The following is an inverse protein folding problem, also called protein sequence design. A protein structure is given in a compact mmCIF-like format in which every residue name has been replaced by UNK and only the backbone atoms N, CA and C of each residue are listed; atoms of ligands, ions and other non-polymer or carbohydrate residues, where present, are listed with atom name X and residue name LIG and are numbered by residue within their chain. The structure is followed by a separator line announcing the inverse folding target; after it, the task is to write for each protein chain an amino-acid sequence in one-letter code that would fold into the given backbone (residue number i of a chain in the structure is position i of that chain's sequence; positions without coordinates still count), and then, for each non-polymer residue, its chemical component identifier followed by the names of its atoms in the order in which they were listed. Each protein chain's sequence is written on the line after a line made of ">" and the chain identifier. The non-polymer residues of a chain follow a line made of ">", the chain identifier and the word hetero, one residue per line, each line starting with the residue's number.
data_IF_874554491058
#
_entry.id   IF_874554491058
#
_cell.length_a   1.000
_cell.length_b   1.000
_cell.length_c   1.000
_cell.angle_alpha   90.00
_cell.angle_beta   90.00
_cell.angle_gamma   90.00
#
_symmetry.space_group_name_H-M   'P 1'
#
loop_
_entity.id
_entity.type
_entity.pdbx_description
1 polymer ?
#
# COMPACT_ATOMS: atom_id res chain seq x y z
N UNK A 1 16.31 -4.51 -18.02
CA UNK A 1 14.40 -4.44 -17.62
C UNK A 1 13.39 -3.89 -18.08
N UNK A 2 12.49 -4.19 -19.03
CA UNK A 2 11.62 -3.22 -19.23
C UNK A 2 10.87 -3.26 -18.04
N UNK A 3 11.47 -1.58 -17.55
CA UNK A 3 11.11 -1.42 -16.04
C UNK A 3 9.53 -1.39 -15.66
N UNK A 4 8.46 -1.77 -15.80
CA UNK A 4 7.17 -1.20 -15.87
C UNK A 4 6.88 -1.90 -15.00
N UNK A 5 6.71 -1.71 -13.62
CA UNK A 5 5.40 -1.49 -12.66
C UNK A 5 4.18 -1.36 -12.89
N UNK A 6 3.24 -2.38 -12.71
CA UNK A 6 2.05 -2.41 -12.10
C UNK A 6 1.59 -1.66 -11.30
N UNK A 7 0.43 -1.31 -10.51
CA UNK A 7 0.31 -0.52 -9.69
C UNK A 7 -1.23 -0.73 -9.41
N UNK A 8 -1.53 -1.20 -8.27
CA UNK A 8 -2.91 -1.11 -7.38
C UNK A 8 -2.98 -0.22 -6.20
N UNK A 9 -4.23 0.52 -6.22
CA UNK A 9 -4.29 1.97 -5.41
C UNK A 9 -5.25 1.64 -3.99
N UNK A 10 -5.25 0.94 -2.82
CA UNK A 10 -6.02 1.64 -2.22
C UNK A 10 -5.97 3.28 -1.03
N UNK A 11 -7.25 3.09 -1.34
CA UNK A 11 -7.72 4.73 -0.19
C UNK A 11 -7.90 4.74 0.97
N UNK A 12 -7.24 5.29 1.96
CA UNK A 12 -7.28 4.90 3.14
C UNK A 12 -8.07 6.16 3.72
N UNK A 13 -9.14 6.18 4.34
CA UNK A 13 -10.17 7.21 4.84
C UNK A 13 -9.75 7.55 6.17
N UNK A 14 -9.12 7.19 6.35
CA UNK A 14 -8.88 8.01 7.70
C UNK A 14 -7.97 8.77 7.95
N UNK A 15 -8.04 9.93 9.11
CA UNK A 15 -6.60 10.50 9.38
C UNK A 15 -5.35 9.73 10.02
N UNK A 16 -4.57 9.20 9.03
CA UNK A 16 -3.23 8.03 9.51
C UNK A 16 -2.76 8.88 8.87
N UNK A 17 -0.87 9.07 9.82
CA UNK A 17 0.04 9.80 9.28
C UNK A 17 1.01 8.76 7.78
N UNK A 18 1.45 8.70 7.38
CA UNK A 18 2.50 8.07 6.87
C UNK A 18 3.17 6.48 7.71
N UNK A 19 3.61 7.50 8.62
CA UNK A 19 4.81 6.98 9.69
C UNK A 19 3.90 5.40 10.25
N UNK A 20 2.42 5.92 10.55
CA UNK A 20 1.58 4.91 11.54
C UNK A 20 1.20 4.05 10.28
N UNK A 21 1.06 4.48 8.95
CA UNK A 21 0.38 3.77 8.31
C UNK A 21 1.60 2.55 8.12
N UNK A 22 2.93 2.84 7.50
CA UNK A 22 3.62 2.06 7.28
C UNK A 22 3.80 0.74 8.34
N UNK A 23 4.05 1.36 9.89
CA UNK A 23 4.06 0.81 10.71
C UNK A 23 2.90 -0.06 10.84
N UNK A 24 1.86 -0.01 10.49
CA UNK A 24 0.38 -1.13 11.02
C UNK A 24 0.87 -2.23 9.70
N UNK A 25 0.60 -1.41 8.27
CA UNK A 25 0.86 -2.23 7.23
C UNK A 25 2.22 -3.50 7.59
N UNK A 26 2.82 -3.08 8.43
CA UNK A 26 4.33 -4.01 8.04
C UNK A 26 4.19 -5.18 9.68
N UNK A 27 3.05 -4.83 10.71
CA UNK A 27 2.39 -5.55 11.66
C UNK A 27 1.49 -6.31 10.48
N UNK A 28 0.33 -6.02 10.11
CA UNK A 28 -0.45 -6.39 9.19
C UNK A 28 0.00 -7.83 8.40
N UNK A 29 1.20 -7.66 7.62
CA UNK A 29 1.65 -8.66 7.03
C UNK A 29 2.88 -9.24 7.77
N UNK A 30 3.32 -9.25 8.79
CA UNK A 30 4.55 -9.18 9.30
C UNK A 30 5.62 -9.36 8.46
N UNK A 31 6.07 -8.10 8.29
CA UNK A 31 7.10 -8.01 7.45
C UNK A 31 8.02 -6.94 7.55
N UNK A 32 9.12 -6.29 8.09
CA UNK A 32 9.48 -5.12 8.24
C UNK A 32 9.53 -3.71 7.51
N UNK A 33 9.42 -2.93 7.20
CA UNK A 33 9.39 -1.34 6.66
C UNK A 33 11.26 -1.85 6.00
N UNK A 34 10.96 -1.93 4.59
CA UNK A 34 12.72 -1.53 4.04
C UNK A 34 12.78 -0.10 4.19
N UNK A 35 13.56 0.53 3.99
CA UNK A 35 14.25 1.88 3.61
C UNK A 35 13.45 3.08 4.11
N UNK A 36 13.30 2.50 5.64
CA UNK A 36 12.66 2.98 6.44
C UNK A 36 12.86 4.56 7.03
N UNK A 37 14.22 4.99 6.24
CA UNK A 37 14.87 6.44 6.58
C UNK A 37 15.18 7.39 5.41
N UNK A 38 14.36 6.80 4.12
CA UNK A 38 14.57 7.25 2.84
C UNK A 38 13.28 8.52 2.66
N UNK A 39 13.15 8.48 1.27
CA UNK A 39 12.16 9.38 0.67
C UNK A 39 10.97 8.23 0.14
N UNK A 40 11.53 7.08 0.17
CA UNK A 40 10.76 5.91 -0.55
C UNK A 40 10.60 4.69 0.11
N UNK A 41 10.59 4.30 1.38
CA UNK A 41 10.50 3.12 2.51
C UNK A 41 9.38 2.32 1.55
N UNK A 42 9.25 1.13 1.91
CA UNK A 42 8.03 0.16 0.77
C UNK A 42 8.47 -1.01 2.32
N UNK A 43 7.33 -1.97 2.10
CA UNK A 43 7.34 -3.22 2.78
C UNK A 43 6.96 -4.35 1.48
N UNK A 44 8.18 -5.43 1.39
CA UNK A 44 7.79 -6.51 0.51
C UNK A 44 6.21 -7.15 1.33
N UNK A 45 5.45 -7.83 0.15
CA UNK A 45 4.30 -8.74 0.11
C UNK A 45 5.01 -10.30 -0.20
N UNK A 46 4.48 -10.95 0.19
CA UNK A 46 4.69 -12.63 -0.64
C UNK A 46 4.44 -12.58 -2.24
N UNK A 47 5.00 -12.91 -2.73
CA UNK A 47 4.97 -13.04 -4.34
C UNK A 47 5.98 -11.74 -4.48
N UNK A 48 6.27 -10.94 -3.73
CA UNK A 48 7.43 -10.27 -4.96
C UNK A 48 6.56 -8.53 -5.40
N UNK A 49 5.41 -8.72 -4.85
CA UNK A 49 4.89 -7.32 -4.72
C UNK A 49 5.20 -6.67 -3.68
N UNK A 50 5.15 -4.87 -4.26
CA UNK A 50 5.13 -3.94 -2.64
C UNK A 50 4.48 -3.02 -2.75
N UNK A 51 4.57 -2.87 -1.39
CA UNK A 51 3.66 -1.81 -0.70
C UNK A 51 4.59 -0.49 -0.71
N UNK A 52 4.02 0.16 -1.25
CA UNK A 52 4.39 2.11 -0.47
C UNK A 52 3.45 2.86 -0.29
N UNK A 53 3.50 3.66 0.68
CA UNK A 53 2.64 4.61 1.46
C UNK A 53 2.61 6.25 0.84
N UNK A 54 1.51 6.81 0.05
CA UNK A 54 1.83 7.91 -0.88
C UNK A 54 0.78 9.07 0.35
N UNK A 55 1.46 10.13 0.32
CA UNK A 55 0.97 11.44 1.01
C UNK A 55 0.20 12.37 -0.80
N UNK A 56 -0.83 12.49 -0.21
CA UNK A 56 -1.48 12.88 -1.24
C UNK A 56 -0.79 14.75 -1.42
N UNK A 57 -0.84 15.01 -2.63
CA UNK A 57 0.06 16.48 -2.72
C UNK A 57 -0.91 17.55 -2.01
N UNK A 58 0.08 18.48 -2.00
CA UNK A 58 -0.50 20.19 -1.17
C UNK A 58 -1.61 20.56 -1.96
N UNK A 59 -2.53 20.93 -1.45
CA UNK A 59 -4.00 21.72 -1.44
C UNK A 59 -5.50 20.84 -1.68
N UNK A 60 -5.11 19.26 -1.89
CA UNK A 60 -6.30 18.86 -1.19
C UNK A 60 -6.32 18.63 0.60
N UNK A 61 -6.98 17.71 0.82
CA UNK A 61 -7.46 17.25 2.02
C UNK A 61 -7.82 16.08 2.03
N UNK A 62 -6.80 15.03 2.01
CA UNK A 62 -7.45 13.96 1.21
C UNK A 62 -6.88 12.49 1.85
N UNK A 63 -7.19 11.23 1.30
CA UNK A 63 -6.98 9.99 2.20
C UNK A 63 -5.40 9.96 1.70
N UNK A 64 -4.97 8.81 2.66
CA UNK A 64 -3.62 8.42 2.29
C UNK A 64 -3.89 7.15 0.85
N UNK A 65 -2.67 7.19 -0.05
CA UNK A 65 -2.92 6.12 -0.60
C UNK A 65 -2.16 5.05 -0.64
N UNK A 66 -2.32 3.97 -0.64
CA UNK A 66 -1.55 2.61 -0.19
C UNK A 66 -1.46 2.04 -1.89
N UNK A 67 -0.63 2.05 -2.30
CA UNK A 67 0.32 1.71 -4.10
C UNK A 67 0.50 0.12 -3.51
N UNK A 68 0.30 -0.66 -4.32
CA UNK A 68 0.96 -2.11 -4.48
C UNK A 68 1.69 -2.37 -5.71
N UNK A 69 2.76 -2.32 -5.72
CA UNK A 69 3.77 -2.74 -6.85
C UNK A 69 4.03 -3.94 -7.27
N UNK A 70 3.40 -4.33 -8.88
CA UNK A 70 4.11 -5.44 -9.25
C UNK A 70 4.96 -5.67 -10.58
N UNK A 71 5.73 -6.07 -10.67
CA UNK A 71 6.79 -6.45 -12.13
C UNK A 71 5.79 -7.81 -12.97
N UNK A 72 4.63 -8.36 -12.24
CA UNK A 72 4.47 -9.65 -13.01
C UNK A 72 3.00 -9.20 -13.62
N UNK A 73 2.57 -8.16 -13.32
CA UNK A 73 1.10 -7.63 -14.14
C UNK A 73 0.28 -7.06 -13.29
N UNK A 74 -0.45 -6.31 -13.48
CA UNK A 74 -2.19 -5.15 -12.73
C UNK A 74 -2.51 -6.42 -11.97
N UNK A 75 -3.11 -7.67 -12.60
CA UNK A 75 -4.09 -8.57 -11.58
C UNK A 75 -2.73 -8.80 -10.73
N UNK A 76 -2.00 -9.31 -10.57
CA UNK A 76 -0.92 -9.26 -9.60
C UNK A 76 -1.09 -8.13 -8.43
N UNK A 77 -0.23 -7.29 -9.22
CA UNK A 77 -0.48 -6.02 -8.00
C UNK A 77 -1.97 -6.19 -7.18
N UNK A 78 -3.12 -6.10 -7.81
CA UNK A 78 -4.36 -5.82 -7.47
C UNK A 78 -4.84 -7.13 -6.53
N UNK A 79 -4.72 -8.73 -6.94
CA UNK A 79 -4.76 -9.73 -6.04
C UNK A 79 -3.79 -9.09 -4.48
N UNK A 80 -2.88 -8.49 -4.42
CA UNK A 80 -1.75 -8.26 -3.64
C UNK A 80 -2.45 -7.36 -2.78
N UNK A 81 -3.35 -6.00 -3.57
CA UNK A 81 -3.90 -5.17 -2.74
C UNK A 81 -5.06 -5.36 -2.23
N UNK A 82 -6.04 -6.17 -2.55
CA UNK A 82 -7.14 -7.45 -1.94
C UNK A 82 -6.75 -7.73 -0.82
N UNK A 83 -6.08 -8.68 -0.73
CA UNK A 83 -4.97 -9.49 0.42
C UNK A 83 -4.38 -8.84 1.40
N UNK A 84 -3.87 -7.48 1.12
CA UNK A 84 -3.97 -6.50 1.68
C UNK A 84 -5.27 -5.43 2.62
N UNK A 85 -5.74 -5.55 1.72
CA UNK A 85 -6.98 -4.96 2.04
C UNK A 85 -7.86 -5.78 3.57
N UNK A 86 -7.90 -6.99 2.87
CA UNK A 86 -8.29 -7.90 4.15
C UNK A 86 -7.78 -7.87 5.54
N UNK A 87 -6.60 -7.93 5.39
CA UNK A 87 -5.90 -8.14 6.58
C UNK A 87 -5.60 -6.46 7.29
N UNK A 88 -5.70 -5.29 6.59
CA UNK A 88 -5.93 -3.78 7.49
C UNK A 88 -7.53 -3.91 7.84
N UNK A 89 -8.71 -5.15 7.25
CA UNK A 89 -9.87 -4.67 7.65
C UNK A 89 -10.14 -5.55 8.84
N UNK A 90 -9.45 -6.64 9.17
CA UNK A 90 -9.07 -7.32 10.08
C UNK A 90 -8.46 -7.00 11.38
N UNK A 91 -7.77 -5.91 10.95
CA UNK A 91 -6.79 -5.61 12.45
C UNK A 91 -6.79 -4.09 12.77
N UNK A 92 -7.53 -3.24 11.96
CA UNK A 92 -7.97 -1.75 12.22
C UNK A 92 -9.21 -1.83 11.70
N UNK A 93 -9.36 -0.01 12.16
CA UNK A 93 -10.91 0.40 12.22
C UNK A 93 -10.57 1.48 10.77
N UNK A 94 -10.00 1.05 9.97
CA UNK A 94 -9.92 1.60 8.98
C UNK A 94 -10.57 1.60 7.75
N UNK A 95 -11.12 2.99 7.22
CA UNK A 95 -12.11 2.55 5.82
C UNK A 95 -11.41 2.83 5.08
N UNK A 96 -10.87 1.62 4.85
CA UNK A 96 -9.84 1.23 2.97
C UNK A 96 -10.87 1.12 1.97
N UNK A 97 -10.57 1.42 0.50
CA UNK A 97 -11.21 0.99 -0.21
C UNK A 97 -9.97 1.20 -1.58
N UNK A 98 -10.23 0.01 -2.64
CA UNK A 98 -9.81 0.05 -4.09
C UNK A 98 -9.92 0.98 -4.73
N UNK A 99 -9.11 1.50 -5.36
CA UNK A 99 -9.18 2.30 -6.70
C UNK A 99 -8.47 2.26 -7.94
N UNK A 100 -8.99 0.98 -8.44
CA UNK A 100 -8.92 0.10 -9.72
C UNK A 100 -10.29 -1.02 -9.73
N UNK A 101 -9.66 -1.60 -11.21
CA UNK A 101 -11.08 -2.22 -11.69
C UNK A 101 -10.22 -3.64 -11.72
N UNK A 102 -10.49 -4.94 -11.42
CA UNK A 102 -9.75 -6.24 -11.75
C UNK A 102 -10.14 -6.33 -13.33
#
# INVERSE_FOLDING_TARGET
>A
MDGREYCATLIVRNAVTKVEALAVIALAVDRPVTDARTARPYIELDGGARVEVEIPKFGEPPPLAIDVYSTLGHEHAALGALSLLQRLEEQTSWTVKPDFVL
#
